data_IF_040766163492
#
_entry.id   IF_040766163492
#
_cell.length_a   1.000
_cell.length_b   1.000
_cell.length_c   1.000
_cell.angle_alpha   90.00
_cell.angle_beta   90.00
_cell.angle_gamma   90.00
#
_symmetry.space_group_name_H-M   'P 1'
#
loop_
_entity.id
_entity.type
_entity.pdbx_description
1 polymer ?
#
# COMPACT_ATOMS: atom_id res chain seq x y z
N UNK A 1 -24.99 7.26 -24.30
CA UNK A 1 -24.94 8.45 -22.83
C UNK A 1 -25.57 7.22 -21.78
N UNK A 2 -27.07 6.64 -22.27
CA UNK A 2 -27.60 5.52 -21.27
C UNK A 2 -26.44 4.56 -20.61
N UNK A 3 -26.18 4.08 -21.24
CA UNK A 3 -24.87 2.64 -21.50
C UNK A 3 -24.06 3.13 -20.71
N UNK A 4 -23.46 3.45 -20.19
CA UNK A 4 -22.42 4.13 -19.32
C UNK A 4 -23.11 4.33 -18.09
N UNK A 5 -24.12 4.82 -17.60
CA UNK A 5 -24.57 4.89 -16.17
C UNK A 5 -25.38 3.75 -15.83
N UNK A 6 -25.31 2.58 -17.10
CA UNK A 6 -26.13 1.64 -16.33
C UNK A 6 -24.39 0.48 -15.51
N UNK A 7 -23.55 0.80 -16.64
CA UNK A 7 -22.27 0.13 -15.81
C UNK A 7 -22.23 0.63 -14.54
N UNK A 8 -21.62 1.97 -14.20
CA UNK A 8 -21.37 2.69 -13.25
C UNK A 8 -22.33 2.13 -12.17
N UNK A 9 -24.53 1.66 -12.41
CA UNK A 9 -25.24 1.27 -11.29
C UNK A 9 -24.49 0.01 -11.25
N UNK A 10 -24.44 -0.89 -12.19
CA UNK A 10 -23.85 -2.18 -11.98
C UNK A 10 -22.71 -2.59 -10.93
N UNK A 11 -21.67 -1.92 -10.87
CA UNK A 11 -21.00 -1.78 -10.20
C UNK A 11 -20.94 -1.20 -9.04
N UNK A 12 -22.05 -0.12 -8.84
CA UNK A 12 -22.47 0.23 -7.19
C UNK A 12 -22.96 -0.61 -6.60
N UNK A 13 -24.22 -1.47 -7.65
CA UNK A 13 -24.62 -2.98 -6.82
C UNK A 13 -23.95 -4.09 -6.13
N UNK A 14 -22.78 -4.36 -6.76
CA UNK A 14 -21.33 -4.74 -6.38
C UNK A 14 -20.78 -4.19 -5.09
N UNK A 15 -20.34 -3.11 -5.33
CA UNK A 15 -20.43 -2.43 -4.30
C UNK A 15 -21.40 -2.37 -3.16
N UNK A 16 -22.50 -2.77 -2.88
CA UNK A 16 -23.48 -3.22 -1.86
C UNK A 16 -23.41 -4.14 -1.56
N UNK A 17 -22.89 -5.16 -2.30
CA UNK A 17 -23.15 -6.69 -2.19
C UNK A 17 -22.16 -7.29 -0.75
N UNK A 18 -20.65 -6.11 -1.15
CA UNK A 18 -19.81 -6.61 -0.22
C UNK A 18 -19.79 -6.28 1.08
N UNK A 19 -19.45 -7.42 1.83
CA UNK A 19 -18.79 -7.00 3.25
C UNK A 19 -18.95 -6.20 4.02
N UNK A 20 -19.50 -5.44 4.43
CA UNK A 20 -19.19 -3.77 5.28
C UNK A 20 -19.00 -3.80 6.76
N UNK A 21 -18.05 -2.41 7.44
CA UNK A 21 -18.28 -2.75 8.45
C UNK A 21 -19.44 -2.34 9.09
N UNK A 22 -19.79 -3.32 9.88
CA UNK A 22 -20.69 -2.39 10.93
C UNK A 22 -21.12 -1.15 11.72
N UNK A 23 -21.42 -0.93 12.27
CA UNK A 23 -21.57 0.69 12.99
C UNK A 23 -20.89 0.37 14.02
N UNK A 24 -21.41 -0.67 14.52
CA UNK A 24 -20.83 -0.70 16.03
C UNK A 24 -19.28 -0.99 15.80
N UNK A 25 -19.26 -1.73 14.93
CA UNK A 25 -17.12 -1.99 14.63
C UNK A 25 -16.38 -1.20 14.60
N UNK A 26 -17.06 0.17 13.80
CA UNK A 26 -16.56 1.46 13.21
C UNK A 26 -16.40 2.27 15.24
N UNK A 27 -17.62 2.09 15.45
CA UNK A 27 -17.59 3.11 16.54
C UNK A 27 -16.38 2.02 17.83
N UNK A 28 -16.05 0.72 18.07
CA UNK A 28 -15.39 0.43 18.68
C UNK A 28 -13.84 0.48 18.28
N UNK A 29 -14.03 1.02 16.78
CA UNK A 29 -12.55 1.40 16.26
C UNK A 29 -11.89 2.08 16.75
N UNK A 30 -13.11 3.93 16.58
CA UNK A 30 -12.65 4.98 17.25
C UNK A 30 -12.45 5.15 18.50
N UNK A 31 -12.96 3.75 19.54
CA UNK A 31 -12.80 4.05 20.48
C UNK A 31 -11.73 3.69 21.15
N UNK A 32 -11.23 2.71 20.52
CA UNK A 32 -9.90 1.63 20.49
C UNK A 32 -8.55 2.40 20.33
N UNK A 33 -9.00 3.36 19.09
CA UNK A 33 -8.12 4.51 18.38
C UNK A 33 -8.06 5.62 19.90
N UNK A 34 -8.20 6.07 20.59
CA UNK A 34 -8.73 6.74 21.09
C UNK A 34 -7.60 6.05 22.47
N UNK A 35 -7.99 5.03 22.64
CA UNK A 35 -7.20 4.58 24.01
C UNK A 35 -5.64 4.25 23.70
N UNK A 36 -5.72 3.40 21.84
CA UNK A 36 -3.97 3.66 21.29
C UNK A 36 -3.35 4.83 21.69
N UNK A 37 -3.80 6.02 21.05
CA UNK A 37 -3.42 7.59 21.86
C UNK A 37 -3.06 7.42 23.16
N UNK A 38 -4.01 7.56 23.99
CA UNK A 38 -3.54 7.74 25.35
C UNK A 38 -2.58 6.61 26.28
N UNK A 39 -2.32 5.35 25.40
CA UNK A 39 -1.68 4.34 26.05
C UNK A 39 -0.18 4.59 25.26
N UNK A 40 0.06 4.76 23.48
CA UNK A 40 1.13 5.48 22.86
C UNK A 40 1.86 6.27 23.73
N UNK A 41 0.86 7.86 24.23
CA UNK A 41 1.53 8.98 24.38
C UNK A 41 1.93 8.78 26.04
N UNK A 42 0.94 8.02 27.10
CA UNK A 42 1.44 7.78 28.26
C UNK A 42 2.63 7.08 28.38
N UNK A 43 2.79 6.16 27.33
CA UNK A 43 4.17 4.71 27.31
C UNK A 43 5.13 5.39 26.89
N UNK A 44 4.77 6.22 25.97
CA UNK A 44 6.48 7.41 25.69
C UNK A 44 6.70 8.24 27.11
N UNK A 45 5.73 9.01 27.31
CA UNK A 45 5.74 9.92 28.81
C UNK A 45 6.82 9.27 30.10
N UNK A 46 6.22 7.78 30.19
CA UNK A 46 6.23 6.85 31.24
C UNK A 46 8.12 6.43 31.12
N UNK A 47 8.63 6.08 29.47
CA UNK A 47 8.75 5.74 28.87
C UNK A 47 10.33 6.59 28.79
N UNK A 48 10.30 7.94 28.70
CA UNK A 48 11.24 8.92 28.80
C UNK A 48 11.32 9.38 30.10
N UNK A 49 11.10 9.21 30.77
CA UNK A 49 10.83 9.15 32.57
C UNK A 49 11.45 8.42 33.71
N UNK A 50 11.58 7.11 32.88
CA UNK A 50 12.46 5.41 33.40
C UNK A 50 13.83 5.84 32.87
N UNK A 51 13.87 6.57 31.53
CA UNK A 51 15.48 6.69 30.83
C UNK A 51 15.76 8.01 31.61
N UNK A 52 15.34 8.72 32.31
CA UNK A 52 15.69 10.00 33.16
C UNK A 52 15.95 11.04 32.21
N UNK A 53 15.60 10.93 30.94
CA UNK A 53 15.81 11.69 30.14
C UNK A 53 15.20 13.13 29.62
N UNK A 54 13.81 13.28 30.61
CA UNK A 54 12.98 14.43 30.81
C UNK A 54 11.98 14.18 31.92
N UNK A 55 12.35 14.74 33.28
CA UNK A 55 11.71 14.36 34.16
C UNK A 55 10.37 14.77 33.59
N UNK A 56 8.92 13.78 33.94
CA UNK A 56 8.10 14.34 33.78
C UNK A 56 6.96 14.87 34.83
N UNK A 57 6.24 16.03 35.28
CA UNK A 57 6.05 16.63 35.65
C UNK A 57 4.23 15.96 35.71
N UNK A 58 3.73 14.91 36.84
CA UNK A 58 2.91 14.39 36.78
C UNK A 58 1.63 15.22 37.14
N UNK A 59 1.79 16.17 37.39
CA UNK A 59 0.44 17.44 37.45
C UNK A 59 0.27 17.74 36.28
N UNK A 60 1.28 17.19 35.38
CA UNK A 60 0.44 18.26 33.96
C UNK A 60 0.32 17.10 33.38
N UNK A 61 -0.05 15.66 33.72
CA UNK A 61 -0.78 14.82 32.91
C UNK A 61 -1.88 15.12 32.41
N UNK A 62 -2.87 15.50 33.29
CA UNK A 62 -4.50 15.97 32.75
C UNK A 62 -4.60 16.75 31.68
N UNK A 63 -4.15 17.85 32.02
CA UNK A 63 -4.12 18.61 30.61
C UNK A 63 -3.12 18.13 29.59
N UNK A 64 -2.30 17.61 29.41
CA UNK A 64 -1.96 17.10 28.10
C UNK A 64 -2.79 15.91 28.01
N UNK A 65 -3.44 15.17 28.29
CA UNK A 65 -4.55 13.68 28.14
C UNK A 65 -5.68 14.87 27.55
N UNK A 66 -6.34 15.58 27.78
CA UNK A 66 -7.02 16.52 27.82
C UNK A 66 -6.89 16.85 26.26
N UNK A 67 -5.83 18.00 25.59
CA UNK A 67 -4.95 18.32 24.61
C UNK A 67 -5.56 17.21 23.78
N UNK A 68 -4.84 15.83 23.73
CA UNK A 68 -4.82 15.08 23.15
C UNK A 68 -6.34 14.54 22.01
N UNK A 69 -7.14 14.08 23.54
CA UNK A 69 -8.39 13.97 23.15
C UNK A 69 -9.04 14.99 22.49
N UNK A 70 -8.78 15.94 22.85
CA UNK A 70 -9.30 17.22 21.94
C UNK A 70 -9.01 17.24 20.49
N UNK A 71 -7.57 17.01 20.12
CA UNK A 71 -6.96 16.83 19.08
C UNK A 71 -7.52 15.59 18.37
N UNK A 72 -7.81 14.39 18.51
CA UNK A 72 -8.71 13.23 18.33
C UNK A 72 -9.95 13.68 17.77
N UNK A 73 -10.96 14.02 18.96
CA UNK A 73 -11.83 14.77 18.33
C UNK A 73 -12.14 15.48 17.09
N UNK A 74 -11.20 16.65 17.25
CA UNK A 74 -10.93 17.20 16.05
C UNK A 74 -10.68 16.85 14.63
N UNK A 75 -9.51 15.88 14.94
CA UNK A 75 -9.10 14.94 13.50
C UNK A 75 -10.39 13.92 12.69
N UNK A 76 -11.59 13.63 13.92
CA UNK A 76 -12.51 12.86 13.12
C UNK A 76 -13.57 14.49 12.51
N UNK A 77 -13.48 15.45 13.00
CA UNK A 77 -14.10 16.64 12.36
C UNK A 77 -13.95 17.11 11.27
N UNK A 78 -12.26 16.86 11.12
CA UNK A 78 -11.34 17.28 9.95
C UNK A 78 -11.61 15.86 8.68
N UNK A 79 -11.59 14.54 9.65
CA UNK A 79 -11.80 13.82 8.23
C UNK A 79 -13.38 13.39 7.95
N UNK A 80 -14.23 13.98 8.20
CA UNK A 80 -15.51 14.17 7.89
C UNK A 80 -15.58 14.95 6.85
N UNK A 81 -15.28 16.41 7.03
CA UNK A 81 -14.98 17.61 6.38
C UNK A 81 -14.60 17.17 4.89
N UNK A 82 -12.81 16.46 5.12
CA UNK A 82 -12.27 15.87 3.91
C UNK A 82 -13.08 14.64 2.97
N UNK A 83 -13.99 13.61 3.68
CA UNK A 83 -14.60 12.38 2.96
C UNK A 83 -15.75 13.29 2.29
N UNK A 84 -16.46 14.04 3.19
CA UNK A 84 -17.69 15.26 2.01
C UNK A 84 -16.86 15.53 0.91
N UNK A 85 -15.76 16.39 0.91
CA UNK A 85 -15.23 17.11 -0.06
C UNK A 85 -14.90 16.21 -1.33
N UNK A 86 -14.55 15.03 -0.92
CA UNK A 86 -13.96 14.07 -2.08
C UNK A 86 -15.05 13.64 -2.78
N UNK A 87 -16.43 13.31 -1.83
CA UNK A 87 -17.66 12.85 -2.18
C UNK A 87 -18.38 13.44 -2.94
N UNK A 88 -18.15 15.16 -2.76
CA UNK A 88 -19.10 16.04 -3.84
C UNK A 88 -17.96 16.29 -4.70
N UNK A 89 -16.75 16.53 -4.74
CA UNK A 89 -16.17 16.99 -5.19
C UNK A 89 -14.82 16.21 -5.54
N UNK A 90 -14.90 14.91 -6.08
CA UNK A 90 -13.87 14.20 -6.31
C UNK A 90 -12.46 14.32 -7.23
N UNK A 91 -12.70 15.62 -8.03
CA UNK A 91 -11.92 16.36 -8.90
C UNK A 91 -10.65 16.88 -7.68
N UNK A 92 -11.23 17.16 -6.70
CA UNK A 92 -9.82 17.38 -5.55
C UNK A 92 -8.91 16.51 -5.68
N UNK A 93 -8.87 15.23 -5.68
CA UNK A 93 -7.87 14.18 -5.81
C UNK A 93 -7.50 13.58 -7.03
N UNK A 94 -7.58 14.96 -7.50
CA UNK A 94 -6.36 14.27 -8.92
C UNK A 94 -5.20 14.58 -9.34
N UNK A 95 -4.57 15.02 -7.87
CA UNK A 95 -3.14 15.44 -7.80
C UNK A 95 -2.18 13.56 -8.20
N UNK A 96 -2.63 12.41 -7.52
CA UNK A 96 -2.19 11.66 -7.86
C UNK A 96 -2.25 10.72 -9.43
N UNK A 97 -3.22 11.06 -9.93
CA UNK A 97 -3.16 11.11 -11.31
C UNK A 97 -2.46 11.40 -12.36
N UNK A 98 -2.27 12.64 -11.87
CA UNK A 98 -1.30 13.77 -12.50
C UNK A 98 0.07 13.51 -12.55
N UNK A 99 0.60 12.73 -10.96
CA UNK A 99 1.66 12.14 -10.44
C UNK A 99 2.22 10.94 -11.54
N UNK A 100 1.16 9.82 -11.78
CA UNK A 100 0.92 8.72 -12.09
C UNK A 100 1.38 8.86 -13.96
N UNK A 101 0.26 10.38 -14.23
CA UNK A 101 0.75 10.25 -16.05
C UNK A 101 2.05 10.96 -15.80
N UNK A 102 2.50 11.82 -15.30
CA UNK A 102 4.18 12.55 -15.11
C UNK A 102 4.93 11.37 -15.14
N UNK A 103 4.48 10.62 -14.25
CA UNK A 103 5.48 9.21 -14.28
C UNK A 103 5.96 8.67 -15.40
N UNK A 104 4.55 7.83 -15.79
CA UNK A 104 4.68 7.23 -17.11
C UNK A 104 4.77 7.65 -18.28
N UNK A 105 5.01 9.26 -18.28
CA UNK A 105 5.61 10.17 -19.26
C UNK A 105 4.50 9.85 -20.59
N UNK A 106 3.15 10.30 -20.09
CA UNK A 106 2.42 10.40 -20.80
C UNK A 106 1.93 8.93 -21.99
N UNK A 107 2.54 8.17 -21.96
CA UNK A 107 2.44 6.41 -22.34
C UNK A 107 1.14 5.78 -22.00
N UNK A 108 0.73 5.09 -22.93
CA UNK A 108 -0.25 3.94 -22.31
C UNK A 108 -1.58 4.30 -22.52
N UNK A 109 -2.95 3.46 -22.69
CA UNK A 109 -4.54 3.93 -21.94
C UNK A 109 -4.54 3.42 -20.74
N UNK A 110 -5.70 4.59 -20.04
CA UNK A 110 -6.19 4.02 -19.07
C UNK A 110 -8.17 3.01 -19.42
N UNK A 111 -8.02 2.74 -18.32
CA UNK A 111 -9.47 2.09 -18.46
C UNK A 111 -10.37 2.02 -17.22
N UNK A 112 -11.52 1.44 -16.72
CA UNK A 112 -12.12 1.61 -15.62
C UNK A 112 -12.32 0.10 -15.81
N UNK A 113 -11.86 -1.20 -14.49
CA UNK A 113 -12.24 -2.58 -14.12
C UNK A 113 -12.50 -2.05 -12.70
N UNK A 114 -13.71 -1.68 -11.83
CA UNK A 114 -13.29 -1.67 -10.46
C UNK A 114 -13.35 -3.36 -10.19
N UNK A 115 -12.90 -3.05 -8.58
CA UNK A 115 -12.33 -4.21 -7.98
C UNK A 115 -13.30 -4.49 -6.82
N UNK A 116 -13.44 -5.54 -6.23
CA UNK A 116 -14.40 -5.85 -5.10
C UNK A 116 -13.47 -5.25 -4.28
N UNK A 117 -14.02 -4.37 -3.20
CA UNK A 117 -13.35 -3.94 -2.04
C UNK A 117 -13.46 -4.76 -0.69
N UNK A 118 -12.42 -5.31 -0.37
CA UNK A 118 -12.30 -6.29 0.69
C UNK A 118 -12.40 -4.57 1.86
N UNK A 119 -13.10 -5.14 2.73
CA UNK A 119 -13.32 -3.97 4.14
C UNK A 119 -13.36 -4.70 5.41
N UNK A 120 -12.42 -5.78 5.85
CA UNK A 120 -12.13 -6.34 6.89
C UNK A 120 -11.75 -5.25 7.65
N UNK A 121 -11.57 -5.64 9.25
CA UNK A 121 -11.05 -5.03 9.92
C UNK A 121 -9.25 -5.12 10.21
N UNK A 122 -8.90 -6.06 10.03
CA UNK A 122 -7.22 -6.33 8.91
C UNK A 122 -7.30 -5.14 8.17
N UNK A 123 -7.95 -5.14 7.43
CA UNK A 123 -7.49 -4.00 6.16
C UNK A 123 -7.55 -2.60 6.68
N UNK A 124 -8.12 -2.19 7.52
CA UNK A 124 -8.45 -1.38 7.83
C UNK A 124 -7.02 -0.81 8.98
N UNK A 125 -6.70 -1.62 9.44
CA UNK A 125 -5.67 -1.63 10.42
C UNK A 125 -4.54 -1.84 9.75
N UNK A 126 -4.18 -2.59 8.75
CA UNK A 126 -3.12 -2.52 8.01
C UNK A 126 -3.00 -1.39 7.31
N UNK A 127 -3.97 -0.88 6.58
CA UNK A 127 -3.87 0.47 6.23
C UNK A 127 -4.21 1.60 6.77
N UNK A 128 -4.25 1.97 7.98
CA UNK A 128 -4.14 2.67 9.04
C UNK A 128 -2.74 2.78 9.52
N UNK A 129 -1.96 1.43 9.45
CA UNK A 129 -0.22 1.43 9.69
C UNK A 129 0.33 2.31 8.34
N UNK A 130 -0.20 1.67 7.40
CA UNK A 130 0.34 2.44 6.08
C UNK A 130 0.70 4.21 6.25
N UNK A 131 -0.64 4.31 6.25
CA UNK A 131 -1.03 6.03 6.31
C UNK A 131 0.37 6.39 7.55
N UNK A 132 0.17 5.55 8.72
CA UNK A 132 0.88 6.36 9.56
C UNK A 132 2.34 6.38 8.81
N UNK A 133 2.90 5.60 8.33
CA UNK A 133 4.34 5.40 8.10
C UNK A 133 4.42 6.51 7.25
N UNK A 134 3.83 6.67 6.13
CA UNK A 134 3.58 7.45 5.04
C UNK A 134 3.91 8.79 5.62
N UNK A 135 2.83 9.22 6.37
CA UNK A 135 2.56 10.71 7.43
C UNK A 135 3.75 10.90 7.78
N UNK A 136 4.12 9.73 8.87
CA UNK A 136 5.63 9.98 9.31
C UNK A 136 6.68 10.20 8.39
N UNK A 137 7.20 9.64 7.43
CA UNK A 137 7.76 9.37 6.23
C UNK A 137 7.89 11.30 6.04
N UNK A 138 7.04 11.35 5.41
CA UNK A 138 6.58 12.63 4.78
C UNK A 138 7.21 13.89 5.87
N UNK A 139 7.00 13.64 6.98
CA UNK A 139 7.05 14.83 8.31
C UNK A 139 8.38 14.81 8.38
N UNK A 140 8.96 13.70 8.54
CA UNK A 140 10.22 13.37 9.12
C UNK A 140 11.28 13.80 7.43
N UNK A 141 11.04 13.73 6.50
CA UNK A 141 11.54 14.73 5.79
C UNK A 141 11.47 16.05 5.73
N UNK A 142 10.31 16.82 5.84
CA UNK A 142 10.67 18.08 6.15
C UNK A 142 11.42 18.60 7.63
N UNK A 143 11.16 17.20 8.03
CA UNK A 143 12.17 17.73 9.84
C UNK A 143 13.62 18.07 9.27
N UNK A 144 14.26 16.91 8.35
CA UNK A 144 15.45 16.48 8.16
C UNK A 144 16.10 18.03 7.31
N UNK A 145 14.91 18.27 6.23
CA UNK A 145 15.73 19.63 5.55
C UNK A 145 16.35 20.45 6.70
N UNK A 146 15.36 20.63 7.40
CA UNK A 146 15.41 22.00 8.42
C UNK A 146 16.24 21.66 9.52
N UNK A 147 16.30 21.04 10.05
CA UNK A 147 17.64 20.53 10.92
C UNK A 147 18.88 20.40 10.40
N UNK A 148 18.81 20.31 8.87
CA UNK A 148 20.33 21.13 8.44
C UNK A 148 20.76 21.64 7.98
N UNK A 149 19.85 23.07 8.28
CA UNK A 149 20.18 24.09 8.04
C UNK A 149 19.95 25.48 9.30
N UNK A 150 19.41 24.79 10.26
CA UNK A 150 19.00 26.17 11.71
C UNK A 150 20.62 25.65 12.62
N UNK A 151 20.90 26.83 13.16
CA UNK A 151 21.64 27.05 14.07
C UNK A 151 21.05 26.44 15.62
N UNK A 152 21.46 26.14 16.52
CA UNK A 152 20.95 25.69 17.55
C UNK A 152 19.88 26.21 18.47
N UNK A 153 20.16 27.67 17.97
CA UNK A 153 19.16 28.99 18.71
C UNK A 153 18.03 28.92 18.02
N UNK A 154 18.20 28.92 16.97
CA UNK A 154 16.75 28.54 16.21
C UNK A 154 15.59 27.70 15.96
N UNK A 155 16.40 26.03 16.12
CA UNK A 155 15.28 25.27 16.04
C UNK A 155 14.30 24.84 17.42
N UNK A 156 13.91 25.61 18.06
CA UNK A 156 12.74 25.86 19.15
C UNK A 156 12.13 26.62 18.06
N UNK A 157 12.33 27.42 17.50
CA UNK A 157 10.89 28.72 17.07
C UNK A 157 10.60 27.93 15.46
N UNK A 158 11.92 27.23 15.13
CA UNK A 158 11.79 26.64 13.23
C UNK A 158 10.52 25.48 13.75
N UNK A 159 10.86 24.77 14.85
CA UNK A 159 10.39 23.04 15.05
C UNK A 159 8.86 23.37 15.52
N UNK A 160 8.95 24.72 16.19
CA UNK A 160 7.06 25.39 16.74
C UNK A 160 6.53 25.97 15.38
N UNK A 161 7.63 26.32 14.27
CA UNK A 161 6.48 26.52 12.72
C UNK A 161 6.51 25.53 12.28
N UNK A 162 7.57 24.34 11.64
CA UNK A 162 7.49 23.39 11.49
C UNK A 162 6.23 22.58 11.93
N UNK A 163 6.27 22.27 13.24
CA UNK A 163 5.02 21.59 14.06
C UNK A 163 3.55 22.03 13.43
N UNK A 164 3.34 23.60 13.05
CA UNK A 164 2.22 24.15 12.94
C UNK A 164 2.00 23.99 11.49
N UNK A 165 3.13 24.14 10.91
CA UNK A 165 2.78 24.05 9.08
C UNK A 165 2.42 22.59 8.66
N UNK A 166 2.88 21.51 9.46
CA UNK A 166 2.45 20.09 9.52
C UNK A 166 1.57 19.94 9.95
N UNK A 167 0.66 20.55 11.04
CA UNK A 167 -0.96 20.23 11.23
C UNK A 167 -1.59 21.13 10.37
N UNK A 168 -1.26 21.79 9.28
CA UNK A 168 -2.17 22.67 8.41
C UNK A 168 -2.12 21.59 7.06
N UNK A 169 -0.90 21.23 6.91
CA UNK A 169 -0.41 20.31 5.71
C UNK A 169 -1.02 19.06 5.67
N UNK A 170 -0.92 18.41 6.72
CA UNK A 170 -1.67 16.98 6.93
C UNK A 170 -3.15 16.62 6.85
N UNK A 171 -3.76 17.61 6.69
CA UNK A 171 -5.52 16.73 6.39
C UNK A 171 -5.34 16.88 4.63
N UNK A 172 -4.60 17.79 4.41
CA UNK A 172 -4.26 17.39 2.61
C UNK A 172 -3.27 16.29 2.61
N UNK A 173 -2.24 16.47 3.28
CA UNK A 173 -1.26 15.10 2.91
C UNK A 173 -1.92 13.36 2.87
N UNK A 174 -3.16 13.43 3.97
CA UNK A 174 -3.25 12.33 4.06
C UNK A 174 -4.50 12.28 2.78
N UNK A 175 -5.32 12.94 2.26
CA UNK A 175 -6.06 12.97 0.94
C UNK A 175 -5.84 12.94 -0.18
N UNK A 176 -4.41 13.66 -0.66
CA UNK A 176 -3.92 13.34 -1.42
C UNK A 176 -3.51 12.03 -1.64
N UNK A 177 -2.32 11.61 -0.68
CA UNK A 177 -1.30 10.40 -0.85
C UNK A 177 -1.79 9.75 -0.15
N UNK A 178 -2.98 9.64 0.70
CA UNK A 178 -3.17 8.60 1.32
C UNK A 178 -5.04 7.90 0.79
N UNK A 179 -6.03 8.62 0.61
CA UNK A 179 -6.93 8.59 0.19
C UNK A 179 -7.16 8.29 -1.08
N UNK A 180 -5.79 9.59 -1.59
CA UNK A 180 -6.01 9.33 -3.40
C UNK A 180 -6.06 8.30 -4.01
N UNK A 181 -4.47 7.26 -3.62
CA UNK A 181 -4.34 6.36 -4.41
C UNK A 181 -5.23 5.43 -3.74
N UNK A 182 -6.02 4.94 -3.00
CA UNK A 182 -6.88 3.80 -2.65
C UNK A 182 -8.14 4.49 -3.39
N UNK A 183 -8.70 5.96 -3.07
CA UNK A 183 -10.06 5.66 -3.88
C UNK A 183 -9.70 5.27 -5.58
N UNK A 184 -8.74 5.80 -6.14
CA UNK A 184 -8.10 5.43 -7.50
C UNK A 184 -7.88 4.00 -7.98
N UNK A 185 -7.62 2.97 -6.77
CA UNK A 185 -7.75 1.88 -6.62
C UNK A 185 -8.73 0.64 -6.63
N UNK A 186 -9.44 1.70 -5.63
CA UNK A 186 -10.94 0.98 -5.56
C UNK A 186 -12.17 1.36 -6.56
N UNK A 187 -11.99 2.41 -7.58
CA UNK A 187 -12.80 3.05 -8.68
C UNK A 187 -12.08 1.97 -9.74
N UNK A 188 -11.20 1.04 -9.70
CA UNK A 188 -10.09 0.07 -10.63
C UNK A 188 -9.90 0.80 -11.89
N UNK A 189 -9.22 1.67 -11.36
CA UNK A 189 -8.32 2.74 -12.56
C UNK A 189 -7.24 2.11 -12.86
N UNK A 190 -7.10 1.24 -14.18
CA UNK A 190 -5.76 0.46 -14.57
C UNK A 190 -5.18 1.61 -15.94
N UNK A 191 -4.21 1.21 -15.79
CA UNK A 191 -3.33 1.62 -16.66
C UNK A 191 -2.51 0.50 -17.51
N UNK A 192 -2.52 0.75 -18.68
CA UNK A 192 -2.37 -0.15 -19.87
C UNK A 192 -0.58 0.55 -20.83
N UNK A 193 0.60 -0.01 -20.07
CA UNK A 193 1.84 0.35 -20.42
C UNK A 193 1.85 -0.20 -22.09
N UNK A 194 1.99 0.65 -23.04
CA UNK A 194 2.40 0.38 -24.32
C UNK A 194 3.88 -0.61 -24.63
N UNK A 195 4.40 0.42 -23.97
CA UNK A 195 5.87 0.13 -23.73
C UNK A 195 6.26 -1.27 -23.21
N UNK A 196 5.94 -1.13 -22.00
CA UNK A 196 6.17 -2.20 -21.13
C UNK A 196 5.41 -3.59 -20.96
N UNK A 197 3.81 -3.39 -21.88
CA UNK A 197 2.87 -4.21 -22.46
C UNK A 197 2.63 -4.73 -21.11
N UNK A 198 2.39 -4.00 -19.98
CA UNK A 198 1.94 -4.06 -18.59
C UNK A 198 0.44 -3.42 -18.28
N UNK A 199 -0.23 -4.30 -17.71
CA UNK A 199 -1.15 -3.88 -17.12
C UNK A 199 -1.18 -4.03 -15.67
N UNK A 200 -1.11 -2.54 -15.19
CA UNK A 200 -1.19 -2.06 -13.17
C UNK A 200 -2.57 -1.48 -13.06
N UNK A 201 -3.03 -1.46 -12.05
CA UNK A 201 -3.62 -0.80 -11.11
C UNK A 201 -3.08 0.29 -10.75
N UNK A 202 -3.76 1.43 -10.57
CA UNK A 202 -3.31 3.32 -10.87
C UNK A 202 -2.86 3.07 -9.41
N UNK A 203 -3.77 2.83 -8.45
CA UNK A 203 -3.81 2.73 -7.30
C UNK A 203 -2.29 2.49 -6.35
N UNK A 204 -2.68 1.05 -6.95
CA UNK A 204 -1.29 -0.18 -6.32
C UNK A 204 -0.07 0.86 -7.11
N UNK A 205 0.08 1.02 -8.33
CA UNK A 205 0.90 1.43 -8.79
C UNK A 205 1.88 3.08 -7.75
N UNK A 206 0.64 3.79 -7.60
CA UNK A 206 0.72 5.24 -6.90
C UNK A 206 1.38 4.36 -5.20
N UNK A 207 0.34 3.53 -5.06
CA UNK A 207 0.75 3.09 -3.17
C UNK A 207 2.20 2.56 -3.02
N UNK A 208 3.14 1.94 -4.28
CA UNK A 208 4.20 1.16 -4.16
C UNK A 208 5.01 2.19 -3.97
N UNK A 209 5.03 3.27 -5.21
CA UNK A 209 5.79 4.27 -5.18
C UNK A 209 5.89 5.31 -3.88
N UNK A 210 4.73 5.32 -3.31
CA UNK A 210 5.08 6.51 -2.12
C UNK A 210 5.09 5.80 -0.74
N UNK A 211 4.87 4.18 -0.80
CA UNK A 211 5.76 3.62 -0.06
C UNK A 211 6.82 3.08 -0.22
N UNK A 212 7.92 3.30 -0.99
CA UNK A 212 9.04 3.40 -1.07
C UNK A 212 9.54 4.24 -0.82
N UNK A 213 9.24 5.68 -1.20
CA UNK A 213 9.50 6.97 -1.17
C UNK A 213 9.58 7.09 0.97
N UNK A 214 8.58 6.57 0.98
CA UNK A 214 8.53 6.68 2.90
C UNK A 214 9.67 5.93 3.44
N UNK A 215 9.49 4.75 3.47
CA UNK A 215 10.54 3.78 3.44
C UNK A 215 11.63 3.97 3.32
N UNK A 216 12.05 4.83 2.15
CA UNK A 216 13.58 5.63 2.15
C UNK A 216 14.01 6.59 2.74
N UNK A 217 12.86 7.23 3.15
CA UNK A 217 13.22 8.78 4.29
C UNK A 217 13.24 8.31 5.24
N UNK A 218 12.32 7.18 5.98
CA UNK A 218 12.55 6.88 7.22
C UNK A 218 14.09 6.12 7.22
N UNK A 219 14.69 5.58 6.58
CA UNK A 219 15.57 5.01 6.21
C UNK A 219 17.12 5.76 6.10
N UNK A 220 17.00 6.99 5.58
CA UNK A 220 18.28 8.24 5.37
C UNK A 220 17.93 8.67 6.87
N UNK A 221 16.91 8.97 7.30
CA UNK A 221 16.98 9.91 8.41
C UNK A 221 17.58 9.24 10.04
N UNK A 222 16.99 7.79 9.82
CA UNK A 222 17.63 6.89 10.82
C UNK A 222 19.21 6.55 10.59
N UNK A 223 19.49 6.56 9.56
CA UNK A 223 21.11 6.36 9.38
C UNK A 223 21.76 8.10 9.53
N UNK A 224 21.10 9.20 9.37
CA UNK A 224 21.11 10.12 9.62
C UNK A 224 21.25 10.67 11.30
N UNK A 225 20.74 10.52 11.84
CA UNK A 225 20.46 10.20 13.08
C UNK A 225 21.45 9.47 14.20
N UNK A 226 21.68 8.49 13.60
CA UNK A 226 22.65 7.37 14.02
C UNK A 226 23.95 7.95 13.62
N UNK A 227 24.47 8.47 12.81
CA UNK A 227 25.90 9.17 12.60
C UNK A 227 26.11 10.04 12.92
N UNK A 228 25.10 10.90 13.46
CA UNK A 228 25.10 12.48 13.90
C UNK A 228 24.87 12.56 15.40
N UNK A 229 24.27 11.46 16.07
CA UNK A 229 24.12 11.66 17.26
C UNK A 229 24.09 10.48 18.10
N UNK A 230 23.60 9.18 16.93
CA UNK A 230 23.80 7.74 17.94
C UNK A 230 24.84 8.13 18.81
N UNK A 231 26.37 8.47 18.64
CA UNK A 231 27.62 8.09 19.28
C UNK A 231 27.53 8.44 20.47
N UNK A 232 26.46 9.49 20.97
CA UNK A 232 26.46 9.93 21.89
C UNK A 232 24.96 9.84 22.61
N UNK A 233 23.88 9.36 22.05
CA UNK A 233 22.65 8.67 22.48
C UNK A 233 21.99 7.93 21.40
N UNK A 234 22.43 6.64 21.43
CA UNK A 234 22.36 5.96 20.27
C UNK A 234 20.36 5.26 20.53
N UNK A 235 20.13 5.64 21.35
CA UNK A 235 18.52 5.64 21.51
C UNK A 235 17.41 6.83 21.27
N UNK A 236 17.73 7.51 20.86
CA UNK A 236 17.37 8.70 20.57
C UNK A 236 16.66 8.56 18.64
N UNK A 237 17.27 7.95 18.13
CA UNK A 237 16.91 7.87 16.39
C UNK A 237 16.19 7.27 16.63
N UNK A 238 15.79 5.75 17.52
CA UNK A 238 14.50 4.86 17.57
C UNK A 238 13.55 6.18 17.88
N UNK A 239 14.16 6.39 18.87
CA UNK A 239 12.62 7.44 20.15
C UNK A 239 12.16 8.49 18.91
N UNK A 240 12.94 9.29 17.90
CA UNK A 240 12.49 10.20 17.50
C UNK A 240 11.22 9.97 16.05
N UNK A 241 11.35 8.67 15.94
CA UNK A 241 10.89 7.40 14.80
C UNK A 241 9.37 6.92 15.36
N UNK A 242 9.61 6.57 17.06
CA UNK A 242 8.82 5.50 17.52
C UNK A 242 7.77 6.29 18.20
N UNK A 243 8.07 7.75 18.48
CA UNK A 243 7.04 8.31 19.52
C UNK A 243 5.86 8.95 18.84
N UNK A 244 6.22 9.60 17.52
CA UNK A 244 5.37 10.47 16.56
C UNK A 244 4.30 9.07 16.18
N UNK A 245 4.47 7.80 16.07
CA UNK A 245 3.87 6.76 15.27
C UNK A 245 2.26 6.13 16.26
N UNK A 246 2.34 5.71 17.55
CA UNK A 246 1.25 5.98 17.97
C UNK A 246 0.36 7.00 18.17
N UNK A 247 0.72 8.05 18.14
CA UNK A 247 -0.49 8.99 17.78
C UNK A 247 -1.03 9.43 16.54
N UNK A 248 0.10 9.17 15.54
CA UNK A 248 -0.18 9.22 14.24
C UNK A 248 -1.36 8.10 13.99
N UNK A 249 -0.44 7.52 14.44
CA UNK A 249 -1.69 5.76 13.87
C UNK A 249 -3.23 5.82 14.47
N UNK A 250 -3.02 6.90 15.74
CA UNK A 250 -4.65 6.56 15.99
C UNK A 250 -5.35 7.77 15.48
N UNK A 251 -4.58 9.04 14.64
CA UNK A 251 -5.04 9.92 14.18
C UNK A 251 -5.64 9.77 12.33
N UNK A 252 -4.65 8.37 11.99
CA UNK A 252 -5.01 7.74 10.82
C UNK A 252 -6.11 6.76 10.57
N UNK A 253 -5.95 6.12 12.08
CA UNK A 253 -6.85 5.19 12.26
C UNK A 253 -8.54 5.49 12.04
N UNK A 254 -8.59 6.73 12.83
CA UNK A 254 -9.83 7.46 12.68
C UNK A 254 -10.20 8.02 11.45
N UNK A 255 -9.16 8.53 10.35
CA UNK A 255 -9.14 9.14 9.45
C UNK A 255 -9.76 7.78 8.25
N UNK A 256 -9.33 6.65 8.74
CA UNK A 256 -9.91 5.64 7.77
C UNK A 256 -10.91 5.03 8.48
N UNK A 257 -11.52 5.15 9.47
CA UNK A 257 -12.29 4.92 10.44
C UNK A 257 -13.50 5.33 9.48
N UNK A 258 -13.78 6.73 9.53
CA UNK A 258 -14.29 7.67 8.97
C UNK A 258 -14.54 7.53 7.70
N UNK A 259 -13.27 6.77 6.66
CA UNK A 259 -13.29 7.35 5.07
C UNK A 259 -14.22 5.96 4.89
N UNK A 260 -13.85 5.00 5.32
CA UNK A 260 -14.42 3.35 5.24
C UNK A 260 -16.17 3.63 5.27
N UNK A 261 -16.99 4.93 5.71
CA UNK A 261 -18.38 4.85 6.00
C UNK A 261 -18.24 5.31 4.83
N UNK A 262 -18.02 6.55 4.05
CA UNK A 262 -18.05 7.38 3.19
C UNK A 262 -17.23 6.59 1.58
N UNK A 263 -16.49 5.66 1.95
CA UNK A 263 -16.06 5.09 0.63
C UNK A 263 -16.84 4.55 -0.39
N UNK A 264 -17.97 3.90 -0.08
CA UNK A 264 -18.47 3.19 -1.90
C UNK A 264 -19.20 4.64 -2.16
N UNK A 265 -19.50 5.62 -1.70
CA UNK A 265 -20.04 7.29 -2.10
C UNK A 265 -18.67 7.99 -2.69
N UNK A 266 -17.48 7.71 -2.32
CA UNK A 266 -16.48 8.27 -2.58
C UNK A 266 -15.71 7.60 -4.35
N UNK A 267 -15.95 6.61 -3.95
CA UNK A 267 -15.80 5.70 -4.86
C UNK A 267 -16.79 6.06 -6.13
N UNK A 268 -17.64 6.19 -6.17
CA UNK A 268 -18.86 6.19 -7.25
C UNK A 268 -18.62 7.14 -7.62
N UNK A 269 -18.72 8.51 -6.84
CA UNK A 269 -18.53 9.49 -7.55
C UNK A 269 -16.99 10.11 -8.24
N UNK A 270 -16.03 9.05 -7.88
CA UNK A 270 -15.09 9.18 -8.72
C UNK A 270 -15.04 8.19 -9.77
N UNK A 271 -16.23 6.91 -10.05
CA UNK A 271 -15.59 6.62 -11.29
C UNK A 271 -16.51 7.68 -12.21
N UNK A 272 -17.74 7.99 -11.79
CA UNK A 272 -18.37 8.98 -12.51
C UNK A 272 -17.41 10.55 -13.00
N UNK A 273 -16.49 10.88 -12.04
CA UNK A 273 -15.94 11.65 -12.30
C UNK A 273 -14.44 11.46 -13.93
N UNK A 274 -14.01 9.74 -13.74
CA UNK A 274 -12.92 9.08 -14.66
C UNK A 274 -13.78 9.04 -15.58
N UNK A 275 -15.17 8.62 -15.87
CA UNK A 275 -15.82 7.97 -16.95
C UNK A 275 -16.47 9.55 -17.90
N UNK A 276 -16.77 10.84 -16.93
CA UNK A 276 -17.66 11.60 -17.98
C UNK A 276 -16.54 12.86 -17.83
N UNK A 277 -15.37 13.36 -17.36
CA UNK A 277 -14.86 14.16 -17.42
C UNK A 277 -13.55 13.64 -18.23
N UNK A 278 -12.77 12.40 -17.35
CA UNK A 278 -11.52 12.34 -18.15
C UNK A 278 -11.71 11.21 -19.38
N UNK A 279 -13.12 10.67 -19.83
CA UNK A 279 -13.99 9.94 -20.53
C UNK A 279 -13.00 8.83 -20.73
N UNK A 280 -12.50 8.08 -19.21
CA UNK A 280 -11.66 6.77 -18.89
C UNK A 280 -12.86 5.47 -19.91
N UNK A 281 -12.66 4.72 -20.99
CA UNK A 281 -13.44 3.40 -21.45
C UNK A 281 -13.44 2.75 -19.98
N UNK A 282 -14.40 2.18 -20.04
CA UNK A 282 -15.49 1.65 -19.24
C UNK A 282 -15.19 -0.19 -19.48
N UNK A 283 -15.01 -1.30 -19.35
CA UNK A 283 -14.75 -2.28 -19.22
C UNK A 283 -16.12 -3.43 -20.12
N UNK A 284 -17.01 -2.79 -19.29
CA UNK A 284 -18.23 -2.90 -19.83
C UNK A 284 -19.03 -2.12 -20.90
N UNK A 285 -18.64 -0.99 -20.74
CA UNK A 285 -19.01 -0.46 -21.96
C UNK A 285 -18.36 -0.32 -23.26
N UNK A 286 -17.33 -0.78 -23.30
CA UNK A 286 -16.18 -0.68 -24.33
C UNK A 286 -15.42 -2.13 -23.83
N UNK A 287 -15.80 -3.02 -24.23
CA UNK A 287 -15.03 -4.64 -23.91
C UNK A 287 -14.61 -4.48 -25.30
N UNK A 288 -15.18 -4.50 -26.61
CA UNK A 288 -14.40 -4.97 -27.63
C UNK A 288 -13.34 -4.33 -27.73
N UNK A 289 -13.38 -2.90 -27.42
CA UNK A 289 -12.30 -1.81 -27.50
C UNK A 289 -10.90 -2.03 -26.86
N UNK A 290 -11.46 -2.24 -25.35
CA UNK A 290 -10.03 -2.99 -24.66
C UNK A 290 -10.06 -4.43 -25.08
N UNK A 291 -10.34 -5.21 -25.35
CA UNK A 291 -10.08 -6.38 -25.82
C UNK A 291 -9.34 -6.76 -27.25
N UNK A 292 -9.35 -5.62 -28.45
CA UNK A 292 -8.50 -5.62 -29.36
C UNK A 292 -7.35 -4.85 -29.04
N UNK A 293 -7.44 -3.69 -28.12
CA UNK A 293 -5.87 -3.33 -27.63
C UNK A 293 -5.06 -4.37 -26.52
N UNK A 294 -5.48 -4.96 -26.03
CA UNK A 294 -4.83 -6.06 -24.88
C UNK A 294 -4.43 -6.58 -26.33
N UNK A 295 -5.10 -7.10 -27.02
CA UNK A 295 -4.62 -8.36 -27.80
C UNK A 295 -3.75 -8.30 -29.08
N UNK A 296 -3.90 -6.47 -29.30
CA UNK A 296 -2.88 -6.01 -29.90
C UNK A 296 -1.65 -5.73 -29.60
N UNK A 297 -1.28 -5.99 -28.12
CA UNK A 297 -0.19 -5.65 -26.97
C UNK A 297 0.30 -7.23 -27.25
N UNK A 298 -0.47 -8.58 -27.35
CA UNK A 298 -0.08 -10.04 -26.76
C UNK A 298 0.24 -10.29 -28.61
N UNK A 299 -0.77 -10.10 -29.65
CA UNK A 299 -0.45 -10.41 -31.23
C UNK A 299 0.88 -9.91 -31.62
N UNK A 300 1.54 -9.02 -31.14
CA UNK A 300 2.96 -8.48 -31.31
C UNK A 300 3.87 -9.29 -31.19
N UNK A 301 3.56 -10.05 -30.03
CA UNK A 301 4.55 -11.42 -29.94
C UNK A 301 4.78 -12.31 -30.91
N UNK A 302 3.07 -12.55 -31.22
CA UNK A 302 3.55 -13.23 -32.25
C UNK A 302 3.82 -13.62 -33.45
N UNK A 303 4.03 -12.02 -33.92
CA UNK A 303 4.87 -11.53 -35.10
C UNK A 303 6.26 -11.28 -35.01
N UNK A 304 6.48 -10.82 -33.87
CA UNK A 304 8.02 -10.09 -33.22
C UNK A 304 8.59 -11.35 -32.78
N UNK A 305 8.31 -12.79 -33.13
CA UNK A 305 8.74 -14.22 -32.78
C UNK A 305 9.55 -14.99 -34.48
N UNK A 306 10.08 -13.69 -35.09
CA UNK A 306 10.91 -14.14 -36.52
C UNK A 306 12.63 -14.13 -36.02
N UNK A 307 12.69 -15.39 -34.64
CA UNK A 307 13.84 -15.54 -34.54
C UNK A 307 14.18 -17.32 -34.23
N UNK A 308 13.74 -17.97 -34.06
CA UNK A 308 13.27 -19.38 -34.20
C UNK A 308 13.07 -20.26 -35.62
N UNK A 309 12.93 -19.47 -36.55
CA UNK A 309 12.52 -19.98 -37.78
C UNK A 309 14.18 -20.44 -39.03
N UNK A 310 15.01 -19.67 -38.47
CA UNK A 310 16.21 -19.78 -39.47
C UNK A 310 17.00 -20.32 -39.14
N UNK A 311 17.00 -21.57 -37.71
CA UNK A 311 17.84 -22.33 -37.75
C UNK A 311 17.47 -23.86 -37.51
N UNK A 312 17.68 -24.39 -39.06
CA UNK A 312 17.62 -25.27 -39.39
C UNK A 312 16.95 -26.01 -39.96
N UNK A 313 16.21 -25.34 -41.24
CA UNK A 313 16.06 -25.58 -43.07
C UNK A 313 17.17 -25.87 -43.15
N UNK A 314 18.32 -26.64 -43.13
CA UNK A 314 19.47 -27.09 -44.49
C UNK A 314 20.40 -28.33 -43.80
N UNK A 315 19.27 -29.58 -44.55
CA UNK A 315 19.76 -31.05 -44.97
C UNK A 315 19.94 -30.80 -46.26
N UNK A 316 20.76 -30.60 -47.42
CA UNK A 316 20.86 -32.08 -47.68
C UNK A 316 22.13 -32.35 -47.96
N UNK A 317 22.73 -34.03 -47.80
CA UNK A 317 23.71 -35.07 -48.19
C UNK A 317 24.76 -35.46 -47.63
N UNK A 318 25.02 -36.22 -46.51
CA UNK A 318 25.81 -37.17 -47.12
C UNK A 318 25.54 -38.67 -46.87
N UNK A 319 25.59 -39.43 -47.61
CA UNK A 319 25.01 -40.99 -47.50
C UNK A 319 26.42 -41.60 -46.94
N UNK A 320 26.68 -42.85 -46.42
CA UNK A 320 28.02 -43.69 -45.94
C UNK A 320 28.67 -43.33 -44.71
N UNK A 321 28.09 -43.74 -43.60
CA UNK A 321 29.10 -44.72 -42.86
C UNK A 321 27.72 -45.66 -41.65
N UNK A 322 27.72 -46.68 -42.18
CA UNK A 322 27.76 -48.24 -41.32
C UNK A 322 27.04 -48.43 -40.40
N UNK A 323 25.56 -48.80 -39.98
CA UNK A 323 25.60 -50.23 -40.05
C UNK A 323 26.16 -50.81 -38.80
N UNK A 324 25.71 -50.59 -37.65
CA UNK A 324 25.94 -51.56 -36.23
C UNK A 324 25.53 -50.42 -35.70
N UNK A 325 24.29 -50.52 -35.37
CA UNK A 325 23.74 -51.83 -34.07
C UNK A 325 22.38 -51.93 -34.04
N UNK A 326 21.29 -52.77 -34.99
CA UNK A 326 20.30 -53.25 -34.62
C UNK A 326 20.02 -55.01 -34.31
N UNK A 327 20.75 -55.45 -33.02
CA UNK A 327 20.50 -56.74 -32.62
C UNK A 327 20.60 -56.58 -31.00
N UNK A 328 19.43 -56.30 -30.26
CA UNK A 328 19.51 -57.43 -28.98
C UNK A 328 17.95 -57.28 -28.60
N UNK A 329 17.30 -57.96 -28.94
CA UNK A 329 15.93 -58.72 -28.56
C UNK A 329 15.04 -58.33 -27.36
N UNK A 330 13.70 -58.06 -27.88
CA UNK A 330 12.66 -58.00 -27.40
C UNK A 330 12.76 -59.31 -26.63
N UNK A 331 12.30 -59.54 -25.12
CA UNK A 331 11.18 -60.52 -24.55
C UNK A 331 10.75 -60.21 -23.14
N UNK A 332 9.40 -59.83 -23.15
CA UNK A 332 8.15 -60.50 -22.90
C UNK A 332 7.86 -60.89 -20.96
N UNK A 333 6.88 -60.74 -20.87
CA UNK A 333 6.13 -60.52 -19.92
C UNK A 333 6.40 -61.11 -18.15
N UNK A 334 5.74 -60.94 -17.46
CA UNK A 334 4.09 -60.32 -17.01
C UNK A 334 4.22 -60.51 -15.36
N UNK A 335 3.43 -60.29 -14.59
CA UNK A 335 2.17 -60.01 -13.53
C UNK A 335 3.30 -60.53 -12.16
N UNK A 336 2.61 -59.97 -11.03
CA UNK A 336 2.33 -60.15 -10.03
C UNK A 336 3.13 -60.40 -8.38
N UNK A 337 2.75 -59.50 -7.70
CA UNK A 337 2.14 -60.01 -6.38
C UNK A 337 3.65 -59.50 -5.02
N UNK A 338 2.69 -59.03 -3.68
CA UNK A 338 3.23 -58.94 -2.55
C UNK A 338 4.26 -57.84 -2.00
N UNK A 339 3.60 -56.64 -1.61
CA UNK A 339 3.84 -55.91 -0.28
C UNK A 339 3.35 -57.56 0.49
N UNK A 340 3.48 -56.99 1.94
CA UNK A 340 4.45 -56.60 2.83
C UNK A 340 5.27 -57.54 3.67
N UNK A 341 6.11 -56.64 4.31
CA UNK A 341 6.79 -57.38 5.42
C UNK A 341 7.81 -55.98 6.49
N UNK A 342 6.74 -55.80 7.66
CA UNK A 342 8.17 -55.17 8.70
C UNK A 342 8.63 -55.83 9.55
N UNK A 343 9.59 -55.51 10.07
CA UNK A 343 10.71 -55.96 10.85
C UNK A 343 11.22 -54.22 11.76
N UNK A 344 10.34 -54.99 12.99
CA UNK A 344 10.47 -53.74 14.25
C UNK A 344 11.89 -54.56 14.72
N UNK A 345 12.36 -53.42 15.88
CA UNK A 345 12.96 -53.92 16.76
C UNK A 345 14.78 -54.12 16.57
N UNK A 346 15.69 -53.74 17.47
CA UNK A 346 15.69 -53.06 19.18
C UNK A 346 16.93 -52.91 19.31
N UNK A 347 16.72 -52.06 20.46
CA UNK A 347 18.04 -51.96 21.63
C UNK A 347 19.78 -52.15 21.20
N UNK A 348 20.35 -51.91 21.74
CA UNK A 348 20.75 -50.71 23.40
C UNK A 348 21.46 -49.97 23.56
N UNK A 349 21.50 -48.32 24.02
CA UNK A 349 21.38 -47.95 25.43
C UNK A 349 22.49 -48.04 26.03
N UNK A 350 22.70 -47.11 27.05
CA UNK A 350 23.57 -46.97 28.06
C UNK A 350 25.25 -47.10 28.08
N UNK A 351 26.38 -46.30 28.71
CA UNK A 351 26.15 -45.67 29.70
C UNK A 351 26.91 -44.52 30.30
N UNK A 352 26.09 -43.27 31.03
CA UNK A 352 27.27 -42.48 31.85
C UNK A 352 28.61 -42.49 31.91
N UNK A 353 28.76 -41.10 32.82
CA UNK A 353 29.94 -40.88 34.02
C UNK A 353 30.90 -39.72 33.21
N UNK A 354 30.65 -39.18 32.97
CA UNK A 354 31.57 -38.05 34.57
C UNK A 354 31.07 -36.06 34.26
#
# INVERSE_FOLDING_TARGET
MASRSESIRLFTQHFEETDRLTNKQILLGLFASTLIMIGSTWGVLSLLNFVQVYPVDLSKIVPYTLYMLFASALSIVIAILICLGMTRWPRIVSLPLKIHHFAKRNTGEYFLSPETPEQGLSVVLRRSLYGSILVVGISLTILGFDLMVANAEEIIPSGTFLMLASIIVLPFTVMEFYFGPWLMKDSGLFHLDERDRSLSNVGDDLEDILEFFAGVDILFLLLELTISVGPSAPWLPVFIILIPLGPLFSIVLNFTLVFIYFRNKATSSMMECLSAKYEVPDILSSSDYIRDRVISLVDRNLIMTPVLADIIESEPHLEDTISSSLDVISEVETDDDNEPELLEESELALEDDS
#
